data_IF_608222262706
#
_entry.id   IF_608222262706
#
_cell.length_a   1.000
_cell.length_b   1.000
_cell.length_c   1.000
_cell.angle_alpha   90.00
_cell.angle_beta   90.00
_cell.angle_gamma   90.00
#
_symmetry.space_group_name_H-M   'P 1'
#
loop_
_entity.id
_entity.type
_entity.pdbx_description
1 polymer ?
#
# COMPACT_ATOMS: atom_id res chain seq x y z
N UNK A 1 -1.57 -8.84 -3.67
CA UNK A 1 -1.19 -8.68 -2.19
C UNK A 1 -0.51 -9.48 -1.69
N UNK A 2 1.03 -9.65 -0.84
CA UNK A 2 1.66 -10.66 -0.77
C UNK A 2 1.01 -10.19 1.20
N UNK A 3 0.91 -9.14 2.24
CA UNK A 3 0.82 -9.02 2.59
C UNK A 3 0.12 -7.87 3.66
N UNK A 4 -1.23 -7.49 3.94
CA UNK A 4 -1.61 -6.59 3.99
C UNK A 4 -2.02 -6.42 5.53
N UNK A 5 -2.31 -4.82 6.14
CA UNK A 5 -2.61 -5.00 7.39
C UNK A 5 -3.19 -3.61 7.46
N UNK A 6 -3.89 -2.67 8.76
CA UNK A 6 -4.66 -2.02 9.13
C UNK A 6 -3.10 -1.08 9.83
N UNK A 7 -2.61 -0.15 9.32
CA UNK A 7 -1.55 0.52 10.28
C UNK A 7 -1.91 1.63 11.20
N UNK A 8 -1.44 1.26 12.26
CA UNK A 8 -2.07 2.26 13.55
C UNK A 8 -1.50 3.59 13.44
N UNK A 9 -0.57 3.50 13.30
CA UNK A 9 0.25 4.63 13.21
C UNK A 9 -0.05 6.02 12.10
N UNK A 10 -0.45 5.35 10.67
CA UNK A 10 -0.73 6.03 9.22
C UNK A 10 -1.93 6.38 9.82
N UNK A 11 -2.82 5.63 10.27
CA UNK A 11 -4.30 5.32 10.31
C UNK A 11 -5.26 5.03 8.73
N UNK A 12 -4.56 4.03 8.38
CA UNK A 12 -4.94 3.98 6.77
C UNK A 12 -4.47 2.16 6.45
N UNK A 13 -5.33 1.68 5.79
CA UNK A 13 -5.06 0.03 4.97
C UNK A 13 -3.64 0.69 4.52
N UNK A 14 -2.12 -0.15 4.61
CA UNK A 14 -0.87 -0.61 3.47
C UNK A 14 -1.24 -2.05 3.43
N UNK A 15 -0.32 -2.15 2.49
CA UNK A 15 0.16 -3.73 1.39
C UNK A 15 1.38 -3.86 1.16
N UNK A 16 2.01 -4.89 1.47
CA UNK A 16 3.16 -5.02 0.03
C UNK A 16 2.37 -5.82 -0.95
N UNK A 17 2.86 -5.67 -1.94
CA UNK A 17 2.55 -6.31 -3.21
C UNK A 17 3.66 -6.42 -4.06
N UNK A 18 4.20 -7.52 -4.82
CA UNK A 18 4.61 -8.08 -6.14
C UNK A 18 4.20 -7.61 -7.68
N UNK A 19 4.42 -6.90 -8.31
CA UNK A 19 3.87 -6.52 -9.30
C UNK A 19 4.79 -6.55 -10.22
N UNK A 20 4.79 -5.85 -11.83
CA UNK A 20 5.21 -6.23 -13.03
C UNK A 20 6.38 -5.10 -12.76
N UNK A 21 7.55 -5.21 -13.22
CA UNK A 21 8.22 -3.74 -13.72
C UNK A 21 7.53 -2.66 -14.52
N UNK A 22 8.01 -1.34 -14.06
CA UNK A 22 7.03 -0.02 -14.76
C UNK A 22 5.53 0.21 -13.96
N UNK A 23 5.07 -0.34 -12.90
CA UNK A 23 4.18 0.11 -12.04
C UNK A 23 4.29 1.82 -11.60
N UNK A 24 3.10 2.41 -12.40
CA UNK A 24 2.96 3.66 -12.20
C UNK A 24 2.78 4.30 -10.31
N UNK A 25 2.37 5.56 -9.93
CA UNK A 25 2.06 6.05 -9.35
C UNK A 25 0.68 5.38 -8.20
N UNK A 26 0.07 5.04 -9.53
CA UNK A 26 -1.68 4.30 -8.65
C UNK A 26 -1.85 2.76 -8.82
N UNK A 27 -2.66 2.36 -8.58
CA UNK A 27 -3.50 0.96 -8.96
C UNK A 27 -4.60 1.02 -8.39
N UNK A 28 -4.80 0.08 -8.73
CA UNK A 28 -6.61 -0.75 -8.11
C UNK A 28 -5.95 -2.20 -7.86
N UNK A 29 -7.13 -2.18 -6.73
CA UNK A 29 -7.10 -3.47 -5.39
C UNK A 29 -8.58 -3.66 -5.61
N UNK A 30 -8.51 -4.67 -6.15
CA UNK A 30 -10.32 -5.53 -5.86
C UNK A 30 -9.93 -5.77 -4.22
N UNK A 31 -11.27 -4.76 -4.19
CA UNK A 31 -11.55 -5.20 -2.75
C UNK A 31 -13.11 -5.61 -2.37
N UNK A 32 -13.06 -6.88 -2.40
CA UNK A 32 -14.90 -7.73 -2.67
C UNK A 32 -14.76 -7.53 -3.96
N UNK A 33 -15.99 -6.36 -4.49
CA UNK A 33 -16.61 -6.64 -5.55
C UNK A 33 -16.25 -4.85 -5.87
N UNK A 34 -15.30 -4.29 -5.67
CA UNK A 34 -15.36 -2.79 -5.72
C UNK A 34 -13.67 -2.66 -6.29
N UNK A 35 -13.33 -2.15 -6.88
CA UNK A 35 -12.30 -1.33 -7.64
C UNK A 35 -11.63 -0.05 -6.57
N UNK A 36 -11.05 -0.50 -6.16
CA UNK A 36 -10.36 0.77 -4.53
C UNK A 36 -9.09 1.16 -5.58
N UNK A 37 -9.16 2.17 -5.91
CA UNK A 37 -7.73 3.41 -6.33
C UNK A 37 -7.25 3.17 -4.86
N UNK A 38 -5.71 2.62 -4.99
CA UNK A 38 -4.12 2.91 -4.03
C UNK A 38 -3.45 3.48 -5.02
N UNK A 39 -2.49 4.09 -4.06
CA UNK A 39 -1.09 4.64 -4.36
C UNK A 39 -0.37 3.72 -3.87
N UNK A 40 0.91 3.53 -4.95
CA UNK A 40 1.89 3.11 -5.00
C UNK A 40 3.05 3.75 -4.34
N UNK A 41 3.54 2.87 -3.52
CA UNK A 41 4.60 3.98 -3.15
C UNK A 41 6.09 2.72 -2.92
N UNK A 42 7.70 3.44 -1.98
CA UNK A 42 8.62 1.97 -2.05
C UNK A 42 8.03 1.22 -0.50
N UNK A 43 8.25 0.50 -0.74
CA UNK A 43 8.42 -0.85 0.15
C UNK A 43 8.22 -0.63 1.42
N UNK A 44 8.06 0.41 2.11
CA UNK A 44 8.60 1.15 3.34
C UNK A 44 7.19 2.58 3.70
N UNK A 45 7.05 1.99 4.69
CA UNK A 45 5.94 2.86 5.79
C UNK A 45 5.89 3.28 7.15
N UNK A 46 6.70 3.15 7.70
CA UNK A 46 7.23 3.54 9.27
C UNK A 46 8.27 3.30 9.21
N UNK A 47 9.10 4.25 10.10
CA UNK A 47 10.28 4.05 10.52
C UNK A 47 10.86 4.96 11.58
N UNK A 48 11.20 4.49 13.07
CA UNK A 48 10.89 4.77 14.23
C UNK A 48 10.06 5.94 15.23
N UNK A 49 8.88 5.22 14.69
CA UNK A 49 7.93 5.95 15.06
C UNK A 49 7.14 6.60 14.44
N UNK A 50 8.06 7.51 12.87
CA UNK A 50 7.57 8.09 12.01
C UNK A 50 6.69 8.06 10.53
N UNK A 51 6.24 8.33 10.22
CA UNK A 51 5.63 7.88 8.85
C UNK A 51 7.21 8.58 7.68
N UNK A 52 6.82 7.84 6.78
CA UNK A 52 8.42 7.59 5.83
C UNK A 52 7.22 7.68 4.49
N UNK A 53 7.80 9.39 3.72
CA UNK A 53 7.16 9.30 2.45
C UNK A 53 8.13 8.80 1.28
#
# INVERSE_FOLDING_TARGET
ITSGTFSPTLGYSIALARVPAGIGETAIVQIRNREMPVKVTKPVFVRNGKAVA
#
